data_IF_292690937008
#
_entry.id   IF_292690937008
#
_cell.length_a   1.000
_cell.length_b   1.000
_cell.length_c   1.000
_cell.angle_alpha   90.00
_cell.angle_beta   90.00
_cell.angle_gamma   90.00
#
_symmetry.space_group_name_H-M   'P 1'
#
loop_
_entity.id
_entity.type
_entity.pdbx_description
1 polymer ?
#
# COMPACT_ATOMS: atom_id res chain seq x y z
N UNK A 1 -16.83 19.20 38.81
CA UNK A 1 -18.17 18.41 38.43
C UNK A 1 -16.81 18.70 37.19
N UNK A 2 -15.72 17.69 36.72
CA UNK A 2 -15.31 17.27 35.41
C UNK A 2 -15.94 16.04 34.59
N UNK A 3 -16.63 16.47 33.66
CA UNK A 3 -16.57 14.75 32.66
C UNK A 3 -15.40 14.72 32.33
N UNK A 4 -14.48 13.99 32.18
CA UNK A 4 -14.24 12.55 32.48
C UNK A 4 -14.14 12.42 30.77
N UNK A 5 -13.13 12.05 30.22
CA UNK A 5 -12.10 11.89 29.09
C UNK A 5 -12.33 10.92 28.77
N UNK A 6 -13.63 10.67 27.84
CA UNK A 6 -13.69 9.38 26.82
C UNK A 6 -12.81 10.38 25.44
N UNK A 7 -11.51 9.39 25.18
CA UNK A 7 -11.07 9.34 23.99
C UNK A 7 -11.78 8.44 23.16
N UNK A 8 -12.52 8.90 21.97
CA UNK A 8 -13.33 8.22 21.18
C UNK A 8 -12.46 6.65 20.99
N UNK A 9 -13.49 5.97 21.29
CA UNK A 9 -12.42 4.77 21.49
C UNK A 9 -12.47 4.06 19.62
N UNK A 10 -11.31 4.13 19.12
CA UNK A 10 -10.74 4.04 17.68
C UNK A 10 -11.65 2.80 17.24
N UNK A 11 -13.20 2.46 17.19
CA UNK A 11 -13.08 1.32 16.57
C UNK A 11 -12.14 0.68 15.45
N UNK A 12 -11.74 -0.57 15.77
CA UNK A 12 -10.64 -0.48 14.21
C UNK A 12 -12.18 -0.41 12.92
N UNK A 13 -11.55 0.44 12.11
CA UNK A 13 -12.01 0.35 11.32
C UNK A 13 -12.42 -0.68 9.98
N UNK A 14 -13.81 -1.18 9.62
CA UNK A 14 -13.46 -2.27 8.42
C UNK A 14 -12.84 -2.19 7.77
N UNK A 15 -12.08 -3.42 6.47
CA UNK A 15 -11.54 -2.80 5.41
C UNK A 15 -12.41 -2.57 4.37
N UNK A 16 -11.94 -1.47 3.51
CA UNK A 16 -13.21 -1.16 2.84
C UNK A 16 -13.86 -2.48 2.04
N UNK A 17 -14.68 -2.09 1.23
CA UNK A 17 -15.90 -2.82 0.85
C UNK A 17 -14.84 -3.36 -0.98
N UNK A 18 -15.00 -4.55 -1.55
CA UNK A 18 -14.32 -4.94 -2.17
C UNK A 18 -14.36 -3.70 -3.44
N UNK A 19 -13.12 -3.11 -4.49
CA UNK A 19 -13.26 -2.46 -5.43
C UNK A 19 -14.04 -2.59 -6.32
N UNK A 20 -14.80 -1.94 -7.32
CA UNK A 20 -15.62 -2.22 -8.47
C UNK A 20 -14.95 -1.95 -9.72
N UNK A 21 -14.87 -3.04 -10.52
CA UNK A 21 -14.43 -3.02 -11.58
C UNK A 21 -13.70 -1.79 -12.58
N UNK A 22 -14.14 -0.70 -12.60
CA UNK A 22 -13.69 0.78 -12.79
C UNK A 22 -12.52 0.89 -11.65
N UNK A 23 -12.48 0.89 -10.62
CA UNK A 23 -11.68 0.97 -9.81
C UNK A 23 -10.36 -0.01 -9.57
N UNK A 24 -10.52 -0.99 -9.97
CA UNK A 24 -9.25 -2.64 -9.88
C UNK A 24 -8.79 -1.80 -11.46
N UNK A 25 -9.59 -1.15 -12.27
CA UNK A 25 -8.66 -1.47 -13.76
C UNK A 25 -7.71 0.21 -13.22
N UNK A 26 -8.44 1.30 -12.81
CA UNK A 26 -7.39 2.63 -12.05
C UNK A 26 -6.39 2.31 -11.51
N UNK A 27 -6.51 1.17 -10.10
CA UNK A 27 -5.94 0.67 -9.59
C UNK A 27 -4.44 -0.44 -10.14
N UNK A 28 -5.14 -0.80 -11.01
CA UNK A 28 -3.87 -1.32 -12.10
C UNK A 28 -3.18 -0.31 -13.00
N UNK A 29 -3.74 0.80 -13.78
CA UNK A 29 -3.35 1.50 -14.31
C UNK A 29 -1.92 2.03 -13.81
N UNK A 30 -2.50 2.73 -12.38
CA UNK A 30 -2.05 2.84 -11.00
C UNK A 30 -0.69 2.75 -10.71
N UNK A 31 -0.44 1.08 -10.35
CA UNK A 31 0.32 0.50 -10.24
C UNK A 31 1.57 -0.09 -11.30
N UNK A 32 0.90 -0.07 -12.22
CA UNK A 32 2.01 0.04 -13.90
C UNK A 32 2.31 1.10 -14.40
N UNK A 33 1.68 2.18 -13.65
CA UNK A 33 2.41 4.01 -14.25
C UNK A 33 3.46 3.76 -13.11
N UNK A 34 3.51 3.63 -12.07
CA UNK A 34 4.31 3.48 -10.84
C UNK A 34 5.68 2.52 -10.98
N UNK A 35 5.18 1.24 -11.22
CA UNK A 35 6.11 0.38 -11.93
C UNK A 35 7.48 1.00 -12.94
N UNK A 36 6.64 1.86 -14.03
CA UNK A 36 7.65 2.43 -14.73
C UNK A 36 8.13 3.29 -14.66
N UNK A 37 7.42 4.55 -14.05
CA UNK A 37 8.44 5.79 -12.66
C UNK A 37 9.85 4.82 -12.09
N UNK A 38 9.72 3.61 -12.11
CA UNK A 38 10.81 3.13 -10.95
C UNK A 38 11.30 2.06 -12.20
N UNK A 39 11.53 1.98 -13.46
CA UNK A 39 12.14 1.06 -14.34
C UNK A 39 11.18 -0.14 -14.67
N UNK A 40 10.78 -0.80 -13.78
CA UNK A 40 10.08 -2.04 -13.93
C UNK A 40 8.22 -1.85 -15.44
N UNK A 41 9.16 -2.26 -16.26
CA UNK A 41 7.68 -2.02 -17.33
C UNK A 41 6.96 -3.57 -17.67
N UNK A 42 7.35 -4.34 -16.74
CA UNK A 42 6.65 -5.62 -16.87
C UNK A 42 6.42 -5.91 -15.19
N UNK A 43 5.88 -5.25 -14.23
CA UNK A 43 5.58 -5.95 -13.19
C UNK A 43 4.57 -7.23 -13.50
N UNK A 44 5.22 -8.47 -12.39
CA UNK A 44 4.66 -9.86 -12.15
C UNK A 44 3.58 -9.53 -10.86
N UNK A 45 3.11 -10.63 -10.77
CA UNK A 45 1.88 -10.80 -8.79
C UNK A 45 1.73 -9.76 -8.74
N UNK A 46 0.22 -9.22 -9.36
CA UNK A 46 -0.05 -7.65 -9.50
C UNK A 46 -1.48 -8.43 -8.41
N UNK A 47 -1.18 -7.56 -7.29
CA UNK A 47 -2.61 -8.19 -6.32
C UNK A 47 -2.89 -7.07 -5.20
N UNK A 48 -4.07 -6.94 -4.87
CA UNK A 48 -4.57 -6.25 -4.11
C UNK A 48 -5.16 -7.01 -2.83
N UNK A 49 -5.12 -6.08 -1.47
CA UNK A 49 -5.63 -6.50 -0.47
C UNK A 49 -6.59 -5.64 0.16
N UNK A 50 -7.58 -5.74 0.42
CA UNK A 50 -8.43 -4.85 1.29
C UNK A 50 -7.95 -4.56 2.68
N UNK A 51 -7.67 -3.40 3.26
CA UNK A 51 -6.84 -3.36 4.78
C UNK A 51 -7.42 -2.29 5.42
N UNK A 52 -6.50 -1.98 6.54
CA UNK A 52 -6.94 -0.68 6.64
C UNK A 52 -5.73 -0.27 6.96
N UNK A 53 -5.21 1.29 7.17
CA UNK A 53 -3.92 2.06 7.73
C UNK A 53 -2.86 1.41 8.43
N UNK A 54 -3.65 1.38 9.24
CA UNK A 54 -3.23 0.75 10.91
C UNK A 54 -2.94 -0.43 10.56
N UNK A 55 -3.20 -1.76 9.94
CA UNK A 55 -2.67 -2.77 9.90
C UNK A 55 -1.78 -2.59 8.85
N UNK A 56 -1.63 -2.32 7.74
CA UNK A 56 -0.76 -2.17 6.73
C UNK A 56 1.09 -1.15 7.56
N UNK A 57 0.58 -0.50 8.14
CA UNK A 57 1.99 0.20 9.16
C UNK A 57 1.99 -0.52 9.89
N UNK A 58 1.38 -1.66 10.41
CA UNK A 58 1.70 -2.72 11.74
C UNK A 58 2.77 -3.52 10.87
N UNK A 59 2.26 -4.12 9.47
CA UNK A 59 3.04 -5.14 8.75
C UNK A 59 4.65 -4.33 8.00
N UNK A 60 4.36 -2.85 7.59
CA UNK A 60 4.96 -2.71 6.72
C UNK A 60 6.58 -1.36 7.34
N UNK A 61 6.23 -0.55 8.72
CA UNK A 61 6.64 0.28 9.44
C UNK A 61 6.30 0.61 10.63
N UNK A 62 6.99 0.21 11.74
CA UNK A 62 6.90 0.50 13.17
C UNK A 62 6.41 1.89 13.22
N UNK A 63 6.18 2.63 12.76
CA UNK A 63 6.16 4.79 12.85
C UNK A 63 4.90 4.99 12.74
N UNK A 64 4.18 5.20 14.02
CA UNK A 64 2.94 6.06 14.27
C UNK A 64 1.73 5.87 13.86
N UNK A 65 0.49 6.04 14.74
CA UNK A 65 -0.75 5.82 14.11
C UNK A 65 -1.13 6.85 13.35
N UNK A 66 -1.24 6.75 11.89
CA UNK A 66 -2.14 7.73 11.14
C UNK A 66 -3.38 7.32 11.12
N UNK A 67 -4.78 7.92 11.08
CA UNK A 67 -5.92 7.29 11.41
C UNK A 67 -6.30 6.14 10.32
N UNK A 68 -7.17 5.43 11.18
CA UNK A 68 -7.52 3.86 10.73
C UNK A 68 -8.37 3.88 8.99
N UNK A 69 -7.96 4.45 8.12
CA UNK A 69 -8.77 4.50 7.20
C UNK A 69 -8.92 3.06 6.59
N UNK A 70 -9.36 3.11 5.80
CA UNK A 70 -9.74 1.76 4.38
C UNK A 70 -8.55 1.91 3.55
N UNK A 71 -7.49 1.46 2.84
CA UNK A 71 -6.98 1.10 2.50
C UNK A 71 -6.71 0.00 1.48
N UNK A 72 -6.51 -0.22 0.07
CA UNK A 72 -6.10 -0.74 -1.02
C UNK A 72 -4.42 -0.98 -0.73
N UNK A 73 -3.64 -1.98 -0.60
CA UNK A 73 -2.39 -2.57 -0.54
C UNK A 73 -2.70 -3.32 -2.43
N UNK A 74 -1.48 -2.52 -2.62
CA UNK A 74 -1.20 -3.58 -4.02
C UNK A 74 0.36 -3.64 -3.79
N UNK A 75 0.84 -4.73 -3.84
CA UNK A 75 1.91 -5.54 -4.18
C UNK A 75 2.07 -5.95 -5.48
N UNK A 76 3.55 -5.86 -6.19
CA UNK A 76 4.12 -5.85 -7.34
C UNK A 76 5.28 -6.92 -7.03
N UNK A 77 5.76 -7.74 -8.30
CA UNK A 77 6.88 -8.35 -8.35
C UNK A 77 7.60 -7.52 -9.27
N UNK A 78 9.05 -7.38 -9.48
CA UNK A 78 9.55 -6.99 -10.84
C UNK A 78 10.58 -7.03 -9.96
N UNK A 79 11.58 -6.31 -11.29
CA UNK A 79 13.37 -5.46 -11.11
C UNK A 79 13.16 -3.89 -10.77
N UNK A 80 12.45 -3.49 -9.58
CA UNK A 80 12.62 -2.00 -9.47
C UNK A 80 13.61 -0.97 -9.23
N UNK A 81 14.18 -0.14 -10.10
CA UNK A 81 15.16 0.59 -9.65
C UNK A 81 15.11 2.00 -9.60
N UNK A 82 15.49 2.60 -8.57
CA UNK A 82 15.04 3.87 -8.62
C UNK A 82 16.31 4.53 -8.40
N UNK A 83 16.71 5.69 -9.03
CA UNK A 83 17.83 6.62 -9.07
C UNK A 83 17.41 7.42 -7.78
N UNK A 84 18.63 7.39 -7.24
CA UNK A 84 18.92 8.76 -6.45
C UNK A 84 20.27 9.61 -6.90
N UNK A 85 19.99 10.64 -6.29
CA UNK A 85 20.75 11.88 -7.25
C UNK A 85 22.06 11.37 -7.36
N UNK A 86 22.86 12.38 -8.28
CA UNK A 86 24.27 11.68 -8.66
C UNK A 86 24.63 11.38 -7.40
N UNK A 87 25.51 10.36 -7.56
CA UNK A 87 26.74 9.58 -7.07
C UNK A 87 25.88 8.51 -6.16
N UNK A 88 24.74 8.58 -5.81
CA UNK A 88 24.71 6.88 -4.78
C UNK A 88 24.09 5.92 -5.63
N UNK A 89 24.14 5.00 -5.14
CA UNK A 89 23.59 3.78 -5.36
C UNK A 89 22.32 3.71 -5.91
N UNK A 90 22.18 2.97 -7.78
CA UNK A 90 20.51 3.01 -7.27
C UNK A 90 19.91 1.70 -6.48
N UNK A 91 18.67 2.19 -6.00
CA UNK A 91 18.22 1.50 -5.03
C UNK A 91 17.73 0.28 -6.23
N UNK A 92 18.03 -0.96 -5.34
CA UNK A 92 17.01 -2.14 -6.09
C UNK A 92 16.54 -2.85 -5.76
N UNK A 93 14.90 -2.84 -5.61
CA UNK A 93 14.44 -3.69 -5.16
C UNK A 93 13.51 -4.60 -6.10
N UNK A 94 13.23 -6.07 -5.64
CA UNK A 94 12.60 -7.01 -6.26
C UNK A 94 10.76 -6.93 -5.77
N UNK A 95 10.18 -6.24 -4.87
CA UNK A 95 8.77 -6.17 -4.59
C UNK A 95 8.45 -4.45 -4.10
N UNK A 96 7.33 -4.54 -5.35
CA UNK A 96 7.20 -2.81 -4.30
C UNK A 96 5.67 -3.29 -3.74
N UNK A 97 5.38 -2.17 -2.91
CA UNK A 97 3.84 -1.98 -2.31
C UNK A 97 3.35 -0.40 -2.38
N UNK A 98 2.44 -0.30 -2.69
CA UNK A 98 1.67 1.08 -3.13
C UNK A 98 0.51 0.58 -2.51
N UNK A 99 -0.33 1.94 -1.33
CA UNK A 99 -0.97 1.95 -0.20
C UNK A 99 -1.85 3.06 -0.92
N UNK A 100 -3.34 2.70 -1.39
CA UNK A 100 -3.86 3.22 -2.10
C UNK A 100 -5.38 3.78 -1.06
N UNK A 101 -5.38 5.05 -0.82
CA UNK A 101 -6.78 5.29 0.31
C UNK A 101 -8.11 4.86 -0.40
N UNK A 102 -8.73 4.16 0.31
CA UNK A 102 -10.05 3.85 -0.41
C UNK A 102 -11.10 4.28 -0.75
N UNK A 103 -11.63 6.07 -0.10
CA UNK A 103 -12.51 6.80 0.24
C UNK A 103 -11.55 7.21 -1.33
N UNK A 104 -10.38 8.14 -1.09
CA UNK A 104 -10.34 8.99 -2.38
C UNK A 104 -9.82 8.72 -3.30
N UNK A 105 -8.85 7.03 -3.71
CA UNK A 105 -8.58 6.64 -4.80
C UNK A 105 -6.76 7.16 -4.98
N UNK A 106 -6.65 8.01 -3.98
CA UNK A 106 -4.98 8.49 -3.77
C UNK A 106 -4.10 7.65 -3.08
N UNK A 107 -2.93 7.54 -4.02
CA UNK A 107 -2.06 7.08 -3.44
C UNK A 107 -1.27 7.41 -1.87
N UNK A 108 -1.30 7.20 -1.11
CA UNK A 108 -0.69 7.79 0.24
C UNK A 108 0.77 7.42 0.92
N UNK A 109 0.90 6.37 0.40
CA UNK A 109 2.18 5.62 0.49
C UNK A 109 2.95 5.02 -0.75
N UNK A 110 3.93 4.72 -0.98
CA UNK A 110 4.79 3.88 -1.55
C UNK A 110 5.98 2.67 -1.37
N UNK A 111 6.19 1.78 -1.37
CA UNK A 111 7.84 1.37 -0.74
C UNK A 111 8.40 0.10 -1.59
N UNK A 112 9.65 0.02 -1.40
CA UNK A 112 10.20 -0.65 -2.37
C UNK A 112 10.90 -1.97 -1.79
N UNK A 113 11.55 -2.85 -1.87
CA UNK A 113 12.00 -3.81 -0.90
C UNK A 113 12.64 -4.74 -1.75
N UNK A 114 14.11 -4.89 -1.45
CA UNK A 114 14.62 -6.45 -1.92
C UNK A 114 14.03 -7.26 -1.60
N UNK A 115 12.90 -7.55 -0.55
CA UNK A 115 12.55 -8.65 -0.22
C UNK A 115 10.77 -8.67 -0.29
N UNK A 116 10.48 -9.44 -0.77
CA UNK A 116 8.46 -9.78 -0.49
C UNK A 116 8.06 -9.32 0.86
N UNK A 117 7.68 -8.21 0.68
CA UNK A 117 6.82 -7.68 2.11
C UNK A 117 5.58 -8.74 2.46
N UNK A 118 5.91 -9.41 3.60
CA UNK A 118 5.05 -10.20 4.28
C UNK A 118 3.58 -9.20 4.94
N UNK A 119 2.37 -9.76 3.70
CA UNK A 119 1.28 -9.06 3.71
C UNK A 119 0.17 -10.23 4.37
N UNK A 120 0.63 -11.27 5.44
CA UNK A 120 0.03 -11.90 5.82
C UNK A 120 -0.35 -11.70 6.91
N UNK A 121 -1.74 -11.36 6.94
CA UNK A 121 -1.97 -10.91 8.59
C UNK A 121 -3.14 -9.29 8.11
N UNK A 122 -2.71 -8.56 6.47
CA UNK A 122 -3.78 -7.70 5.95
C UNK A 122 -4.83 -7.91 5.69
N UNK A 123 -5.25 -8.70 5.02
CA UNK A 123 -6.26 -9.87 4.37
C UNK A 123 -6.15 -10.44 3.33
N UNK A 124 -6.79 -10.85 2.37
CA UNK A 124 -6.89 -11.63 1.11
C UNK A 124 -6.19 -11.08 0.00
N UNK A 125 -5.38 -11.49 -0.45
CA UNK A 125 -5.19 -10.94 -1.70
C UNK A 125 -5.54 -11.24 -3.02
N UNK A 126 -5.83 -10.62 -3.27
CA UNK A 126 -6.89 -10.96 -4.60
C UNK A 126 -6.11 -10.24 -6.23
N UNK A 127 -6.06 -11.44 -7.08
CA UNK A 127 -4.81 -10.74 -8.40
C UNK A 127 -5.76 -9.11 -9.17
N UNK A 128 -5.41 -8.86 -9.69
CA UNK A 128 -5.45 -7.47 -10.34
C UNK A 128 -5.50 -7.38 -11.67
#
# INVERSE_FOLDING_TARGET
MTPDGTAPETRPAAPPPPPSPQQLADMTAVARSLAAAHQEQDPLDLRYIASTRQAVLRATTPSRPVGDAGVYVIQLEGNFRRQVRHREKTLHGTSMIIIIDAETGQVTDLSISPQPFDLRGLGRAVPL
#
